data_IF_559926137466
#
_entry.id   IF_559926137466
#
_cell.length_a   1.000
_cell.length_b   1.000
_cell.length_c   1.000
_cell.angle_alpha   90.00
_cell.angle_beta   90.00
_cell.angle_gamma   90.00
#
_symmetry.space_group_name_H-M   'P 1'
#
loop_
_entity.id
_entity.type
_entity.pdbx_description
1 polymer ?
#
# COMPACT_ATOMS: atom_id res chain seq x y z
N UNK A 1 16.46 11.39 7.56
CA UNK A 1 16.99 10.14 8.23
C UNK A 1 16.77 9.08 7.31
N UNK A 2 17.39 8.23 6.77
CA UNK A 2 17.21 7.37 5.86
C UNK A 2 17.26 5.48 6.68
N UNK A 3 16.14 4.84 6.41
CA UNK A 3 16.17 3.36 6.69
C UNK A 3 15.85 2.54 5.54
N UNK A 4 16.28 1.51 5.61
CA UNK A 4 16.33 0.19 4.88
C UNK A 4 15.55 -1.23 5.27
N UNK A 5 14.70 -1.59 4.51
CA UNK A 5 14.35 -3.19 5.15
C UNK A 5 15.31 -4.15 4.60
N UNK A 6 15.51 -4.97 5.00
CA UNK A 6 15.77 -6.59 4.96
C UNK A 6 15.18 -7.20 4.10
N UNK A 7 14.80 -7.33 2.73
CA UNK A 7 13.92 -7.87 2.07
C UNK A 7 13.97 -9.96 2.25
N UNK A 8 14.98 -10.24 2.95
CA UNK A 8 14.97 -11.55 3.30
C UNK A 8 14.01 -11.74 4.51
N UNK A 9 13.98 -10.87 5.43
CA UNK A 9 13.85 -10.92 6.89
C UNK A 9 12.12 -10.48 6.85
N UNK A 10 11.46 -9.52 6.14
CA UNK A 10 10.49 -9.16 5.24
C UNK A 10 9.26 -10.12 4.87
N UNK A 11 8.63 -9.63 6.51
CA UNK A 11 7.01 -10.99 6.24
C UNK A 11 6.22 -10.30 5.19
N UNK A 12 6.03 -8.98 4.78
CA UNK A 12 5.31 -8.41 4.06
C UNK A 12 3.77 -7.42 5.50
N UNK A 13 4.01 -7.57 6.63
CA UNK A 13 3.16 -7.38 7.52
C UNK A 13 2.11 -5.63 7.38
N UNK A 14 3.03 -4.63 6.49
CA UNK A 14 2.97 -3.49 6.06
C UNK A 14 2.77 -2.67 7.39
N UNK A 15 3.43 -2.79 9.19
CA UNK A 15 3.19 -1.79 9.97
C UNK A 15 4.38 -0.88 10.13
N UNK A 16 5.29 -1.10 8.73
CA UNK A 16 6.26 0.40 8.62
C UNK A 16 6.10 1.52 7.47
N UNK A 17 4.91 0.83 6.44
CA UNK A 17 4.37 1.69 5.99
C UNK A 17 3.54 2.80 6.35
N UNK A 18 2.43 1.88 7.65
CA UNK A 18 1.64 2.30 8.10
C UNK A 18 2.00 3.50 9.19
N UNK A 19 3.40 2.98 9.78
CA UNK A 19 4.02 4.30 10.76
C UNK A 19 4.71 5.08 9.70
N UNK A 20 5.11 4.88 8.51
CA UNK A 20 5.50 6.20 7.73
C UNK A 20 4.81 7.09 7.19
N UNK A 21 4.85 8.53 8.47
CA UNK A 21 3.78 9.74 8.07
C UNK A 21 4.43 9.98 6.48
N UNK A 22 5.62 10.21 6.53
CA UNK A 22 6.44 10.44 5.18
C UNK A 22 5.74 9.82 3.62
N UNK A 23 5.74 8.52 3.61
CA UNK A 23 5.22 7.63 2.50
C UNK A 23 6.45 7.29 1.76
N UNK A 24 7.42 7.38 2.49
CA UNK A 24 8.88 7.01 1.74
C UNK A 24 8.92 5.62 1.29
N UNK A 25 8.06 5.01 1.81
CA UNK A 25 8.09 3.27 1.59
C UNK A 25 6.59 2.71 1.48
N UNK A 26 6.25 1.74 0.53
CA UNK A 26 5.77 0.93 0.19
C UNK A 26 5.68 -0.86 0.26
N UNK A 27 3.99 -1.14 0.51
CA UNK A 27 4.00 -2.44 0.51
C UNK A 27 3.77 -3.49 -0.42
N UNK A 28 4.59 -4.05 -1.29
CA UNK A 28 4.26 -5.24 -2.84
C UNK A 28 2.92 -5.78 -2.60
N UNK A 29 2.49 -5.69 -3.63
CA UNK A 29 1.02 -6.18 -3.98
C UNK A 29 -0.13 -5.66 -2.78
N UNK A 30 0.31 -4.06 -2.36
CA UNK A 30 -0.77 -3.30 -1.65
C UNK A 30 -0.39 -2.01 -1.63
N UNK A 31 -0.08 -1.73 -3.06
CA UNK A 31 0.05 0.25 -3.30
C UNK A 31 -1.53 0.39 -3.12
N UNK A 32 -1.17 1.94 -3.15
CA UNK A 32 -2.02 2.88 -2.42
C UNK A 32 -3.18 2.72 -3.90
N UNK A 33 -2.79 2.47 -5.34
CA UNK A 33 -3.83 2.27 -6.14
C UNK A 33 -4.50 0.99 -5.95
N UNK A 34 -3.77 -0.18 -5.63
CA UNK A 34 -4.81 -1.03 -6.02
C UNK A 34 -5.68 -0.83 -4.44
N UNK A 35 -5.13 -0.88 -3.68
CA UNK A 35 -6.19 -0.62 -2.50
C UNK A 35 -7.10 0.24 -2.85
N UNK A 36 -7.34 1.16 -3.77
CA UNK A 36 -8.12 2.20 -3.79
C UNK A 36 -8.84 1.74 -5.21
N UNK A 37 -8.52 0.98 -6.07
CA UNK A 37 -9.30 -0.15 -6.66
C UNK A 37 -10.17 -1.20 -5.90
N UNK A 38 -9.25 -1.40 -5.05
CA UNK A 38 -10.58 -2.58 -4.44
C UNK A 38 -11.30 -1.92 -3.77
N UNK A 39 -11.11 -0.43 -3.37
CA UNK A 39 -12.23 -0.21 -2.24
C UNK A 39 -13.40 0.95 -3.22
N UNK A 40 -12.66 1.20 -4.40
CA UNK A 40 -13.82 1.54 -5.21
C UNK A 40 -15.03 0.86 -5.83
N UNK A 41 -14.27 -0.67 -6.48
CA UNK A 41 -15.11 -1.43 -6.54
C UNK A 41 -15.70 -2.31 -5.75
N UNK A 42 -16.09 -1.63 -4.46
CA UNK A 42 -16.71 -2.19 -3.55
C UNK A 42 -17.64 -0.90 -3.01
N UNK A 43 -17.42 -0.10 -3.43
CA UNK A 43 -17.85 1.37 -2.75
C UNK A 43 -18.45 2.65 -3.58
N UNK A 44 -18.08 2.23 -4.77
CA UNK A 44 -18.45 3.08 -6.40
C UNK A 44 -18.13 2.36 -6.94
N UNK A 45 -19.17 1.72 -7.67
CA UNK A 45 -18.90 0.22 -8.85
C UNK A 45 -19.01 1.08 -10.09
N UNK A 46 -19.62 2.22 -10.72
CA UNK A 46 -19.90 3.29 -11.56
C UNK A 46 -18.64 4.20 -12.02
N UNK A 47 -17.80 4.52 -10.98
CA UNK A 47 -16.66 5.46 -11.18
C UNK A 47 -15.41 4.59 -12.10
N UNK A 48 -15.00 3.24 -11.72
CA UNK A 48 -14.03 2.95 -12.66
C UNK A 48 -14.01 1.69 -13.65
N UNK A 49 -15.83 1.63 -14.31
CA UNK A 49 -16.01 0.59 -15.54
C UNK A 49 -16.14 1.96 -16.37
N UNK A 50 -16.05 3.10 -16.20
CA UNK A 50 -16.10 4.22 -17.29
C UNK A 50 -14.97 4.44 -18.29
#
# INVERSE_FOLDING_TARGET
>A
MVAEINAALCKGCGVCVAACRGGAITLHGFTDQQLLAQLSSLLMPEVVVG
#
